data_IF_369156325940
#
_entry.id   IF_369156325940
#
_cell.length_a   1.000
_cell.length_b   1.000
_cell.length_c   1.000
_cell.angle_alpha   90.00
_cell.angle_beta   90.00
_cell.angle_gamma   90.00
#
_symmetry.space_group_name_H-M   'P 1'
#
loop_
_entity.id
_entity.type
_entity.pdbx_description
1 polymer ?
#
# COMPACT_ATOMS: atom_id res chain seq x y z
N UNK A 1 2.06 -1.75 14.78
CA UNK A 1 2.90 -1.98 13.56
C UNK A 1 1.90 -0.87 12.28
N UNK A 2 2.68 -0.05 11.46
CA UNK A 2 1.95 0.61 10.93
C UNK A 2 1.88 -0.01 9.53
N UNK A 3 0.62 -0.44 9.15
CA UNK A 3 0.15 -1.21 7.90
C UNK A 3 0.41 0.05 6.93
N UNK A 4 1.46 -0.07 6.10
CA UNK A 4 2.28 0.76 4.92
C UNK A 4 1.46 0.84 3.50
N UNK A 5 0.82 1.34 2.78
CA UNK A 5 0.05 1.32 1.86
C UNK A 5 1.21 1.62 0.62
N UNK A 6 0.68 0.13 -0.24
CA UNK A 6 1.40 0.26 -1.39
C UNK A 6 0.75 0.24 -2.73
N UNK A 7 1.12 1.50 -3.67
CA UNK A 7 1.03 0.70 -5.30
C UNK A 7 1.86 -0.09 -6.11
N UNK A 8 1.48 -1.13 -6.41
CA UNK A 8 2.27 -2.03 -6.90
C UNK A 8 2.64 -1.42 -8.19
N UNK A 9 3.43 -1.92 -9.38
CA UNK A 9 4.08 -2.09 -10.03
C UNK A 9 4.39 -3.51 -11.14
N UNK A 10 4.56 -3.24 -12.80
CA UNK A 10 4.47 -4.74 -12.93
C UNK A 10 3.46 -5.47 -13.43
N UNK A 11 2.91 -6.73 -13.12
CA UNK A 11 2.18 -7.53 -13.53
C UNK A 11 0.67 -7.25 -12.85
N UNK A 12 0.98 -5.88 -11.58
CA UNK A 12 -0.31 -6.21 -10.54
C UNK A 12 -0.20 -4.16 -10.86
N UNK A 13 0.42 -3.34 -11.69
CA UNK A 13 0.43 -2.08 -11.72
C UNK A 13 -1.02 -1.08 -11.66
N UNK A 14 -0.48 -0.25 -10.70
CA UNK A 14 -1.58 0.35 -10.06
C UNK A 14 -3.05 0.21 -9.00
N UNK A 15 -2.34 -1.49 -9.00
CA UNK A 15 -3.24 -1.68 -7.78
C UNK A 15 -2.32 -1.06 -6.35
N UNK A 16 -3.50 -0.65 -5.36
CA UNK A 16 -3.02 -0.50 -4.14
C UNK A 16 -3.43 -1.43 -3.51
N UNK A 17 -2.30 -1.72 -2.25
CA UNK A 17 -2.48 -2.68 -1.11
C UNK A 17 -2.07 -2.39 0.17
N UNK A 18 -2.18 -3.51 1.09
CA UNK A 18 -1.30 -3.27 2.08
C UNK A 18 -0.40 -3.80 2.60
N UNK A 19 1.30 -3.27 2.84
CA UNK A 19 1.92 -4.62 3.51
C UNK A 19 1.52 -4.72 4.79
N UNK A 20 1.44 -6.18 4.74
CA UNK A 20 1.39 -6.92 6.06
C UNK A 20 2.68 -7.65 6.62
N UNK A 21 3.61 -8.27 6.31
CA UNK A 21 4.81 -7.97 6.22
C UNK A 21 5.69 -7.57 5.41
N UNK A 22 7.18 -7.32 5.98
CA UNK A 22 8.06 -6.82 5.64
C UNK A 22 9.12 -8.32 5.70
N UNK A 23 9.34 -8.59 4.71
CA UNK A 23 10.76 -9.77 4.77
C UNK A 23 11.91 -9.53 4.61
N UNK A 24 13.38 -9.71 5.49
CA UNK A 24 14.85 -9.08 4.96
C UNK A 24 14.92 -9.66 4.09
N UNK A 25 14.57 -10.26 3.24
CA UNK A 25 14.81 -10.52 1.35
C UNK A 25 14.19 -9.49 0.51
N UNK A 26 13.78 -8.44 0.77
CA UNK A 26 13.38 -7.97 0.01
C UNK A 26 12.31 -7.80 -0.82
N UNK A 27 11.46 -8.75 0.15
CA UNK A 27 10.00 -9.06 -0.61
C UNK A 27 8.99 -8.45 0.66
N UNK A 28 8.23 -8.05 0.05
CA UNK A 28 6.37 -7.60 1.13
C UNK A 28 5.77 -8.20 0.70
N UNK A 29 4.56 -8.95 1.72
CA UNK A 29 3.70 -9.65 1.65
C UNK A 29 2.20 -8.25 1.33
N UNK A 30 1.84 -8.66 0.59
CA UNK A 30 0.79 -7.09 0.15
C UNK A 30 -1.07 -8.31 -0.36
N UNK A 31 -1.33 -7.28 0.57
CA UNK A 31 -2.78 -7.24 0.01
C UNK A 31 -3.76 -6.19 -0.30
N UNK A 32 -4.42 -6.46 -1.32
CA UNK A 32 -5.14 -5.66 -2.29
C UNK A 32 -6.61 -5.20 -1.88
N UNK A 33 -6.92 -5.89 -0.63
CA UNK A 33 -8.62 -5.94 -0.03
C UNK A 33 -8.62 -6.66 1.29
N UNK A 34 -9.80 -7.01 2.17
CA UNK A 34 -10.10 -7.69 3.50
C UNK A 34 -9.93 -8.95 2.79
N UNK A 35 -10.34 -9.30 1.61
CA UNK A 35 -11.22 -10.39 1.01
C UNK A 35 -10.34 -11.14 -0.13
N UNK A 36 -8.97 -10.20 -0.20
CA UNK A 36 -7.82 -10.69 -1.53
C UNK A 36 -6.89 -11.53 -0.87
N UNK A 37 -6.15 -12.53 -1.76
CA UNK A 37 -5.37 -13.29 -1.69
C UNK A 37 -3.74 -12.19 -1.00
N UNK A 38 -3.40 -12.71 0.00
CA UNK A 38 -1.74 -11.80 0.47
C UNK A 38 -0.38 -12.87 -0.96
N UNK A 39 -0.33 -11.66 -1.71
CA UNK A 39 0.77 -11.37 -3.07
C UNK A 39 2.00 -10.92 -2.32
N UNK A 40 2.99 -11.99 -2.48
CA UNK A 40 4.48 -11.79 -2.09
C UNK A 40 5.15 -10.81 -3.57
N UNK A 41 5.47 -9.54 -3.10
CA UNK A 41 6.15 -8.71 -4.39
C UNK A 41 7.68 -8.07 -4.20
N UNK A 42 8.28 -8.36 -4.70
CA UNK A 42 9.76 -7.65 -4.73
C UNK A 42 9.61 -6.02 -4.11
N UNK A 43 10.50 -5.15 -3.77
CA UNK A 43 10.38 -4.23 -3.38
C UNK A 43 10.31 -2.90 -4.25
N UNK A 44 11.57 -3.51 -5.03
CA UNK A 44 11.69 -2.84 -6.46
C UNK A 44 10.31 -3.10 -7.46
N UNK A 45 9.31 -3.30 -6.89
CA UNK A 45 7.91 -3.94 -7.51
C UNK A 45 6.93 -3.08 -6.74
N UNK A 46 7.28 -2.45 -5.88
CA UNK A 46 6.21 -1.44 -5.13
C UNK A 46 7.27 -0.16 -5.04
N UNK A 47 5.80 0.66 -4.78
CA UNK A 47 6.04 1.99 -4.37
C UNK A 47 5.12 2.45 -3.53
N UNK A 48 5.68 3.72 -2.40
CA UNK A 48 4.70 4.34 -1.34
C UNK A 48 3.43 4.71 -2.04
N UNK A 49 2.12 4.64 -1.89
CA UNK A 49 1.08 4.98 -2.40
C UNK A 49 0.95 6.67 -1.69
N UNK A 50 0.77 7.43 -2.56
CA UNK A 50 0.52 8.95 -2.28
C UNK A 50 -0.73 8.76 -1.40
N UNK A 51 -1.20 10.34 -0.96
CA UNK A 51 -2.38 10.46 -0.05
C UNK A 51 -3.29 10.47 -1.12
N UNK A 52 -3.62 10.84 -2.18
CA UNK A 52 -4.35 11.12 -3.19
C UNK A 52 -5.02 9.83 -3.49
N UNK A 53 -3.88 9.11 -3.96
CA UNK A 53 -4.54 7.56 -4.25
C UNK A 53 -5.21 6.88 -2.92
N UNK A 54 -4.31 7.04 -1.58
CA UNK A 54 -5.43 6.38 -1.03
C UNK A 54 -6.85 6.52 -0.66
N UNK A 55 -6.60 7.82 -0.26
CA UNK A 55 -8.43 8.61 -0.27
C UNK A 55 -9.53 8.40 -1.85
N UNK A 56 -8.30 8.15 -3.29
CA UNK A 56 -9.24 7.49 -4.30
C UNK A 56 -9.93 6.37 -3.69
N UNK A 57 -8.82 5.42 -2.95
CA UNK A 57 -9.39 4.33 -3.07
C UNK A 57 -10.13 3.85 -1.72
N UNK A 58 -10.28 4.72 -0.98
CA UNK A 58 -11.43 4.53 0.15
C UNK A 58 -12.12 5.64 0.02
N UNK A 59 -12.72 6.15 -1.28
CA UNK A 59 -13.61 7.08 -1.63
C UNK A 59 -14.15 7.90 -0.58
N UNK A 60 -12.65 8.48 0.08
CA UNK A 60 -12.94 9.65 0.78
C UNK A 60 -11.79 10.66 0.18
N UNK A 61 -12.33 11.86 0.89
CA UNK A 61 -11.34 13.35 0.72
C UNK A 61 -9.82 12.66 1.29
N UNK A 62 -8.95 13.65 0.44
CA UNK A 62 -7.19 13.20 1.61
C UNK A 62 -7.52 14.32 2.35
N UNK A 63 -7.94 14.70 2.84
CA UNK A 63 -8.60 15.81 4.13
C UNK A 63 -9.31 14.85 5.12
N UNK A 64 -9.48 14.07 5.22
CA UNK A 64 -10.56 13.08 5.88
C UNK A 64 -9.67 11.53 6.00
N UNK A 65 -8.91 11.46 4.98
CA UNK A 65 -7.66 10.09 5.64
C UNK A 65 -6.94 10.53 7.38
N UNK A 66 -6.73 9.12 7.95
CA UNK A 66 -6.31 9.13 9.13
C UNK A 66 -5.14 9.99 9.28
N UNK A 67 -4.71 10.48 10.48
CA UNK A 67 -3.57 11.02 10.40
C UNK A 67 -2.42 10.33 10.28
N UNK A 68 -2.25 9.01 10.24
CA UNK A 68 -1.11 7.80 10.25
C UNK A 68 -0.58 7.78 8.67
N UNK A 69 -1.86 8.26 7.80
CA UNK A 69 -1.82 8.09 6.36
C UNK A 69 -1.10 9.27 5.88
N UNK A 70 -1.08 10.51 6.86
CA UNK A 70 -1.07 11.92 6.46
C UNK A 70 0.79 12.23 6.45
N UNK A 71 0.68 11.75 7.83
CA UNK A 71 2.41 11.63 8.64
C UNK A 71 3.43 11.02 8.37
N UNK A 72 2.99 9.88 6.83
CA UNK A 72 3.79 8.64 6.09
C UNK A 72 4.87 9.65 5.80
N UNK A 73 6.71 9.22 6.23
CA UNK A 73 7.58 9.79 5.88
C UNK A 73 7.60 9.92 4.25
N UNK A 74 7.57 10.94 3.76
CA UNK A 74 8.32 11.64 2.69
C UNK A 74 9.81 11.09 1.76
#
# INVERSE_FOLDING_TARGET
>A
MADWVVQTRGRYAGRIGTVQLDDDLGFKHVRFGPRDPIVMLRDASLRQATQTEIADRLGCRVQDLPPYLKDAPK
#
